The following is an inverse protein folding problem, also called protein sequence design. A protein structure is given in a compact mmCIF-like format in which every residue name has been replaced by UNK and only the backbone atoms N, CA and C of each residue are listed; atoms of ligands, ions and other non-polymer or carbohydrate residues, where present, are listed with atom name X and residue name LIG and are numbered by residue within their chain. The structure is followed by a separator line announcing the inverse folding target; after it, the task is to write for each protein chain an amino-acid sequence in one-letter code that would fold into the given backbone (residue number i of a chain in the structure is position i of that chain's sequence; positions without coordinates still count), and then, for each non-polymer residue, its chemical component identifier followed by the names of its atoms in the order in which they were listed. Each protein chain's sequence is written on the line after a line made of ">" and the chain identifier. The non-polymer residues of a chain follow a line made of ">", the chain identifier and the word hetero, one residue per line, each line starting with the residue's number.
data_IF_624270181252
#
_entry.id   IF_624270181252
#
_cell.length_a   1.000
_cell.length_b   1.000
_cell.length_c   1.000
_cell.angle_alpha   90.00
_cell.angle_beta   90.00
_cell.angle_gamma   90.00
#
_symmetry.space_group_name_H-M   'P 1'
#
loop_
_entity.id
_entity.type
_entity.pdbx_description
1 polymer ?
#
# COMPACT_ATOMS: atom_id res chain seq x y z
N UNK A 1 63.01 33.85 22.13
CA UNK A 1 62.33 33.98 21.48
C UNK A 1 61.65 32.61 20.12
N UNK A 2 59.99 32.76 20.08
CA UNK A 2 59.52 31.51 19.41
C UNK A 2 58.83 32.50 18.31
N UNK A 3 59.54 31.18 17.11
CA UNK A 3 59.31 31.38 16.02
C UNK A 3 57.61 31.44 15.29
N UNK A 4 56.76 32.04 14.52
CA UNK A 4 55.28 31.12 14.16
C UNK A 4 55.45 29.97 13.53
N UNK A 5 54.64 29.01 13.84
CA UNK A 5 54.63 27.63 13.01
C UNK A 5 53.94 28.40 11.58
N UNK A 6 53.73 27.88 10.28
CA UNK A 6 53.25 28.38 9.35
C UNK A 6 51.56 27.76 9.14
N UNK A 7 50.54 28.65 8.80
CA UNK A 7 49.35 27.55 9.07
C UNK A 7 49.12 26.87 7.97
N UNK A 8 49.04 25.89 8.08
CA UNK A 8 48.40 24.83 6.77
C UNK A 8 47.63 25.32 6.36
N UNK A 9 47.23 26.05 4.62
CA UNK A 9 45.83 26.20 4.44
C UNK A 9 45.47 24.98 3.82
N UNK A 10 44.37 24.61 4.37
CA UNK A 10 43.52 23.45 4.16
C UNK A 10 42.99 23.80 2.69
N UNK A 11 43.62 23.31 1.41
CA UNK A 11 43.17 23.94 0.24
C UNK A 11 42.19 22.13 -0.02
N UNK A 12 41.44 23.00 -0.33
CA UNK A 12 39.84 22.55 -0.79
C UNK A 12 40.26 21.56 -1.94
N UNK A 13 40.66 19.92 -1.55
CA UNK A 13 40.77 18.72 -1.98
C UNK A 13 39.30 18.47 -3.01
N UNK A 14 39.91 18.73 -4.17
CA UNK A 14 38.53 18.75 -4.92
C UNK A 14 38.64 17.35 -5.24
N UNK A 15 38.14 16.69 -4.49
CA UNK A 15 38.03 15.32 -5.61
C UNK A 15 37.37 15.00 -6.66
N UNK A 16 37.93 14.14 -7.48
CA UNK A 16 37.61 13.72 -8.83
C UNK A 16 36.06 13.31 -9.11
N UNK A 17 35.56 13.32 -7.99
CA UNK A 17 34.33 12.47 -8.14
C UNK A 17 32.99 13.33 -8.48
N UNK A 18 33.34 14.81 -9.05
CA UNK A 18 32.23 15.40 -8.93
C UNK A 18 31.68 15.51 -10.30
N UNK A 19 31.91 14.37 -10.68
CA UNK A 19 30.55 13.85 -12.33
C UNK A 19 30.46 12.71 -12.05
N UNK A 20 29.90 11.61 -10.99
CA UNK A 20 28.80 10.89 -11.00
C UNK A 20 27.87 11.88 -11.11
N UNK A 21 26.77 11.61 -12.17
CA UNK A 21 25.16 12.20 -12.40
C UNK A 21 24.85 10.83 -11.65
N UNK A 22 23.92 10.87 -10.08
CA UNK A 22 23.48 9.90 -9.24
C UNK A 22 22.54 8.99 -10.76
N UNK A 23 23.50 7.90 -10.91
CA UNK A 23 22.30 7.06 -11.64
C UNK A 23 21.35 6.84 -11.09
N UNK A 24 21.22 6.81 -9.69
CA UNK A 24 19.86 6.43 -8.99
C UNK A 24 18.97 7.70 -8.43
N UNK A 25 18.02 8.18 -9.48
CA UNK A 25 16.93 8.91 -8.58
C UNK A 25 16.40 8.69 -7.24
N UNK A 26 16.58 9.44 -6.47
CA UNK A 26 15.65 9.19 -5.23
C UNK A 26 14.09 8.68 -5.54
N UNK A 27 13.52 7.39 -4.57
CA UNK A 27 12.64 7.13 -4.70
C UNK A 27 11.82 7.94 -4.15
N UNK A 28 10.64 8.10 -4.38
CA UNK A 28 9.71 9.73 -4.24
C UNK A 28 8.32 8.50 -3.20
N UNK A 29 8.43 6.85 -3.38
CA UNK A 29 7.82 5.84 -3.10
C UNK A 29 7.96 6.18 -2.12
N UNK A 30 6.49 6.15 -0.78
CA UNK A 30 6.70 6.34 0.41
C UNK A 30 6.41 5.17 1.19
N UNK A 31 6.79 3.76 0.82
CA UNK A 31 6.99 2.63 1.12
C UNK A 31 8.15 1.80 0.37
N UNK A 32 8.76 0.85 1.39
CA UNK A 32 9.92 -0.32 0.58
C UNK A 32 9.05 -1.38 0.55
N UNK A 33 9.31 -1.86 -0.63
CA UNK A 33 9.02 -2.97 -1.05
C UNK A 33 10.29 -4.62 -0.28
N UNK A 34 9.81 -5.66 0.17
CA UNK A 34 10.18 -6.62 0.89
C UNK A 34 11.59 -6.57 0.13
N UNK A 35 11.66 -7.02 -1.50
CA UNK A 35 12.68 -6.98 -2.16
C UNK A 35 14.17 -6.43 -2.01
N UNK A 36 13.39 -5.07 -1.83
CA UNK A 36 14.46 -3.86 -1.45
C UNK A 36 15.03 -3.99 0.24
N UNK A 37 14.23 -4.22 0.63
CA UNK A 37 14.56 -4.38 2.59
C UNK A 37 15.61 -5.64 2.55
N UNK A 38 15.16 -6.93 1.47
CA UNK A 38 16.38 -8.03 1.27
C UNK A 38 17.25 -7.46 1.21
N UNK A 39 17.40 -6.73 -0.21
CA UNK A 39 18.91 -6.44 -0.81
C UNK A 39 19.43 -5.44 0.20
N UNK A 40 18.97 -4.82 1.23
CA UNK A 40 19.74 -4.22 2.51
C UNK A 40 20.49 -4.60 3.18
N UNK A 41 19.77 -5.60 3.61
CA UNK A 41 20.01 -6.75 4.68
C UNK A 41 21.31 -7.44 3.92
N UNK A 42 21.65 -7.72 2.75
CA UNK A 42 22.45 -8.52 1.96
C UNK A 42 23.35 -7.71 1.91
N UNK A 43 23.51 -6.53 1.57
CA UNK A 43 24.32 -5.30 1.40
C UNK A 43 25.18 -5.23 3.24
N UNK A 44 24.26 -5.27 3.69
CA UNK A 44 24.64 -4.89 5.58
C UNK A 44 25.39 -6.35 5.87
N UNK A 45 24.72 -7.55 5.35
CA UNK A 45 25.76 -8.50 5.65
C UNK A 45 26.91 -8.79 4.79
N UNK A 46 27.41 -7.97 3.50
CA UNK A 46 28.08 -7.90 3.02
C UNK A 46 29.68 -7.56 3.66
N UNK A 47 28.96 -5.86 3.62
CA UNK A 47 29.71 -5.20 4.45
C UNK A 47 30.61 -5.95 6.00
N UNK A 48 29.58 -6.47 6.64
CA UNK A 48 29.78 -6.72 7.75
C UNK A 48 30.81 -8.11 7.71
N UNK A 49 30.98 -8.71 7.10
CA UNK A 49 32.07 -9.79 6.56
C UNK A 49 33.12 -9.47 6.25
N UNK A 50 33.26 -8.29 5.46
CA UNK A 50 34.91 -7.69 5.17
C UNK A 50 35.03 -6.87 6.28
N UNK A 51 34.31 -6.40 7.15
CA UNK A 51 34.62 -5.27 8.17
C UNK A 51 34.21 -5.74 9.45
N UNK A 52 34.57 -6.74 10.44
CA UNK A 52 34.33 -6.86 11.34
C UNK A 52 33.81 -6.19 12.60
N UNK A 53 35.24 -5.76 12.63
CA UNK A 53 35.67 -4.89 13.70
C UNK A 53 34.83 -3.60 13.93
N UNK A 54 34.15 -2.85 12.91
CA UNK A 54 34.14 -1.91 12.80
C UNK A 54 32.55 -1.58 13.67
N UNK A 55 32.29 -0.19 14.00
CA UNK A 55 31.15 0.00 14.63
C UNK A 55 30.01 -0.19 13.85
N UNK A 56 28.94 -0.86 14.21
CA UNK A 56 27.34 -0.85 13.91
C UNK A 56 27.16 0.54 12.83
N UNK A 57 27.06 1.81 13.89
CA UNK A 57 27.18 2.81 13.21
C UNK A 57 27.74 3.13 12.04
N UNK A 58 28.96 2.88 11.78
CA UNK A 58 29.85 3.34 11.26
C UNK A 58 29.47 2.13 9.65
N UNK A 59 28.71 0.99 9.70
CA UNK A 59 28.15 -0.04 8.76
C UNK A 59 27.30 0.52 8.41
N UNK A 60 25.98 0.77 8.98
CA UNK A 60 24.92 1.73 8.77
C UNK A 60 24.95 2.52 7.83
N UNK A 61 26.47 3.28 8.01
CA UNK A 61 26.61 4.60 7.30
C UNK A 61 27.35 4.15 5.78
N UNK A 62 28.13 3.49 6.13
CA UNK A 62 28.73 2.66 4.52
C UNK A 62 27.46 2.39 3.71
N UNK A 63 26.59 1.28 4.45
CA UNK A 63 24.97 0.57 4.07
C UNK A 63 24.26 1.93 3.48
N UNK A 64 23.73 3.04 3.92
CA UNK A 64 23.08 3.87 3.47
C UNK A 64 23.56 4.41 2.34
N UNK A 65 25.06 5.30 2.35
CA UNK A 65 25.86 5.40 1.39
C UNK A 65 25.81 4.37 -0.12
N UNK A 66 26.23 3.62 -0.10
CA UNK A 66 26.21 2.56 -0.96
C UNK A 66 24.48 1.98 -1.63
N UNK A 67 23.26 2.08 -0.60
CA UNK A 67 21.94 1.80 -0.86
C UNK A 67 21.39 3.33 -1.35
N UNK A 68 21.78 4.50 -1.33
CA UNK A 68 21.18 5.12 -1.33
C UNK A 68 19.97 5.40 -0.59
N UNK A 69 19.74 5.10 1.02
CA UNK A 69 19.11 4.98 1.70
C UNK A 69 19.02 5.33 3.31
N UNK A 70 18.19 6.43 3.65
CA UNK A 70 18.62 7.09 4.73
C UNK A 70 19.20 5.73 6.01
N UNK A 71 20.54 6.63 6.70
CA UNK A 71 20.91 5.52 7.71
C UNK A 71 19.61 5.35 8.38
N UNK A 72 18.91 5.80 8.97
CA UNK A 72 17.24 5.68 10.36
C UNK A 72 16.10 4.84 9.44
N UNK A 73 16.42 4.50 8.02
CA UNK A 73 15.53 3.54 7.49
C UNK A 73 16.30 2.53 7.71
N UNK A 74 17.67 2.16 7.58
CA UNK A 74 18.68 1.25 7.64
C UNK A 74 18.48 0.29 8.53
N UNK A 75 18.93 1.32 9.78
CA UNK A 75 18.34 0.70 11.32
C UNK A 75 17.18 0.29 11.72
N UNK A 76 16.63 0.73 11.35
CA UNK A 76 14.75 0.11 11.41
C UNK A 76 14.66 -1.08 10.73
N UNK A 77 15.23 -1.72 9.40
CA UNK A 77 15.08 -2.56 8.53
C UNK A 77 15.69 -3.81 9.12
N UNK A 78 16.67 -3.57 9.97
CA UNK A 78 18.34 -4.24 10.68
C UNK A 78 17.05 -4.71 11.88
N UNK A 79 16.80 -3.73 13.09
CA UNK A 79 15.84 -4.04 13.73
C UNK A 79 14.30 -5.01 13.24
N UNK A 80 13.82 -4.71 12.17
CA UNK A 80 12.51 -5.48 11.95
C UNK A 80 13.22 -6.74 11.55
N UNK A 81 14.57 -7.18 10.77
CA UNK A 81 14.91 -8.40 9.82
C UNK A 81 15.48 -9.38 11.60
N UNK A 82 15.94 -8.46 12.80
CA UNK A 82 16.00 -9.76 14.16
C UNK A 82 15.15 -9.87 14.34
N UNK A 83 14.23 -9.19 14.59
CA UNK A 83 12.67 -9.59 15.87
C UNK A 83 11.50 -10.33 14.37
N UNK A 84 11.29 -9.96 13.45
CA UNK A 84 10.58 -10.60 12.72
C UNK A 84 10.91 -11.38 10.81
N UNK A 85 10.87 -12.03 10.19
CA UNK A 85 10.94 -11.92 8.71
C UNK A 85 10.43 -11.17 7.98
N UNK A 86 10.99 -10.61 7.23
CA UNK A 86 11.04 -9.52 6.88
C UNK A 86 9.75 -8.65 5.64
N UNK A 87 8.85 -8.07 5.56
CA UNK A 87 7.33 -7.84 5.33
C UNK A 87 7.65 -6.42 4.48
N UNK A 88 6.75 -6.55 2.84
CA UNK A 88 6.38 -5.44 3.06
C UNK A 88 5.55 -5.31 3.73
N UNK A 89 4.83 -3.90 3.27
CA UNK A 89 3.64 -3.09 4.01
C UNK A 89 2.81 -3.54 3.17
N UNK A 90 1.92 -4.76 3.77
CA UNK A 90 0.45 -5.53 3.60
C UNK A 90 -0.28 -3.97 3.31
N UNK A 91 -0.47 -3.73 1.70
CA UNK A 91 -2.31 -3.02 1.67
C UNK A 91 -3.03 -3.99 2.23
N UNK A 92 -3.82 -3.21 3.32
CA UNK A 92 -4.91 -3.84 3.47
C UNK A 92 -6.12 -4.38 2.59
N UNK A 93 -5.32 -5.41 2.02
CA UNK A 93 -7.07 -6.52 1.46
C UNK A 93 -8.37 -5.90 2.32
N UNK A 94 -9.31 -5.18 1.62
CA UNK A 94 -10.62 -5.41 2.30
C UNK A 94 -10.87 -7.20 2.42
N UNK A 95 -10.97 -7.41 2.99
CA UNK A 95 -11.63 -8.76 3.69
C UNK A 95 -12.78 -8.80 3.76
N UNK A 96 -13.44 -9.29 2.26
CA UNK A 96 -14.97 -9.15 2.64
C UNK A 96 -15.80 -10.47 3.30
N UNK A 97 -14.52 -10.87 4.57
CA UNK A 97 -15.59 -12.50 5.26
C UNK A 97 -15.88 -11.62 6.25
N UNK A 98 -17.15 -11.45 6.71
CA UNK A 98 -17.61 -11.77 7.79
C UNK A 98 -17.27 -11.21 8.96
N UNK A 99 -18.63 -10.58 9.97
CA UNK A 99 -18.73 -10.64 11.20
C UNK A 99 -17.87 -10.12 12.20
N UNK A 100 -17.33 -8.70 12.70
CA UNK A 100 -17.15 -8.39 13.56
C UNK A 100 -16.43 -6.72 13.91
N UNK A 101 -17.84 -6.36 14.78
CA UNK A 101 -17.49 -4.49 15.48
C UNK A 101 -16.35 -4.25 14.84
N UNK A 102 -16.13 -3.74 14.36
CA UNK A 102 -14.96 -2.57 14.14
C UNK A 102 -14.26 -2.55 12.99
N UNK A 103 -14.67 -1.76 12.43
CA UNK A 103 -14.60 -0.69 10.80
C UNK A 103 -16.06 -0.54 9.96
N UNK A 104 -16.28 0.97 9.95
CA UNK A 104 -17.23 1.56 9.66
C UNK A 104 -16.15 1.73 7.90
N UNK A 105 -16.04 0.87 7.27
CA UNK A 105 -15.90 1.61 5.87
C UNK A 105 -16.96 0.60 5.29
N UNK A 106 -17.60 1.76 4.46
CA UNK A 106 -18.46 1.46 3.18
C UNK A 106 -18.26 0.60 2.31
N UNK A 107 -18.53 -0.79 2.58
CA UNK A 107 -18.53 -2.32 1.84
C UNK A 107 -18.90 -2.06 0.31
N UNK A 108 -18.57 -2.02 -0.80
CA UNK A 108 -19.19 -2.23 -1.82
C UNK A 108 -19.30 -4.05 -1.40
N UNK A 109 -20.78 -4.10 -1.01
CA UNK A 109 -21.84 -5.13 -0.34
C UNK A 109 -22.16 -5.65 -2.15
N UNK A 110 -21.70 -6.74 -2.43
CA UNK A 110 -21.70 -7.36 -3.93
C UNK A 110 -23.68 -7.62 -3.81
N UNK A 111 -23.99 -7.75 -5.07
CA UNK A 111 -25.53 -7.70 -4.94
C UNK A 111 -26.38 -8.77 -4.32
N UNK A 112 -25.37 -10.01 -4.15
CA UNK A 112 -25.65 -11.07 -3.54
C UNK A 112 -25.41 -11.22 -2.34
N UNK A 113 -25.12 -10.11 -1.32
CA UNK A 113 -24.91 -9.96 0.04
C UNK A 113 -25.61 -8.76 0.30
N UNK A 114 -25.98 -7.88 -0.69
CA UNK A 114 -26.77 -6.77 0.03
C UNK A 114 -28.40 -6.81 0.18
N UNK A 115 -28.75 -8.22 -0.69
CA UNK A 115 -30.27 -8.28 -0.89
C UNK A 115 -30.34 -9.98 -0.98
N UNK A 116 -31.64 -10.34 -0.12
CA UNK A 116 -32.05 -11.60 0.11
C UNK A 116 -32.80 -12.38 -1.02
N UNK A 117 -32.54 -13.65 -1.23
CA UNK A 117 -32.48 -14.30 -2.53
C UNK A 117 -34.41 -13.75 -2.98
N UNK A 118 -35.16 -13.64 -2.01
CA UNK A 118 -36.63 -13.35 -1.84
C UNK A 118 -36.85 -12.21 -2.69
N UNK A 119 -36.32 -11.13 -2.48
CA UNK A 119 -35.91 -9.80 -3.03
C UNK A 119 -35.68 -9.78 -4.57
N UNK A 120 -34.35 -10.46 -4.58
CA UNK A 120 -33.94 -10.84 -6.31
C UNK A 120 -35.14 -11.47 -6.97
N UNK A 121 -35.83 -12.37 -5.94
CA UNK A 121 -36.74 -13.61 -6.90
C UNK A 121 -37.99 -12.67 -7.20
N UNK A 122 -38.77 -11.90 -6.31
CA UNK A 122 -39.48 -10.67 -6.40
C UNK A 122 -39.16 -9.87 -7.93
N UNK A 123 -37.81 -9.19 -7.90
CA UNK A 123 -37.35 -8.47 -8.64
C UNK A 123 -37.53 -8.89 -10.19
N UNK A 124 -36.72 -10.45 -10.78
CA UNK A 124 -36.86 -10.66 -11.35
C UNK A 124 -38.32 -10.98 -11.84
N UNK A 125 -39.38 -11.18 -11.15
CA UNK A 125 -40.73 -11.44 -11.36
C UNK A 125 -41.31 -9.95 -12.07
N UNK A 126 -40.87 -9.22 -11.64
CA UNK A 126 -41.51 -7.88 -12.38
C UNK A 126 -40.33 -7.72 -13.55
N UNK A 127 -39.53 -7.78 -13.82
CA UNK A 127 -38.87 -7.39 -14.62
C UNK A 127 -39.35 -8.63 -15.97
N UNK A 128 -39.39 -9.68 -15.49
CA UNK A 128 -40.43 -10.32 -16.73
C UNK A 128 -41.54 -10.29 -16.99
N UNK A 129 -42.77 -10.04 -16.00
CA UNK A 129 -43.87 -9.05 -16.55
C UNK A 129 -43.91 -8.28 -17.47
N UNK A 130 -42.75 -7.32 -17.56
CA UNK A 130 -42.44 -6.25 -18.68
C UNK A 130 -42.00 -6.68 -19.98
N UNK A 131 -41.21 -7.99 -19.61
CA UNK A 131 -40.89 -9.18 -21.21
C UNK A 131 -42.04 -9.55 -21.87
N UNK A 132 -43.20 -10.03 -20.82
CA UNK A 132 -44.22 -10.66 -21.44
C UNK A 132 -45.21 -9.63 -21.90
N UNK A 133 -45.74 -8.41 -21.69
CA UNK A 133 -46.44 -7.02 -22.04
C UNK A 133 -45.69 -6.49 -23.05
N UNK A 134 -44.01 -7.09 -23.52
CA UNK A 134 -43.54 -6.07 -24.76
C UNK A 134 -43.63 -5.12 -24.27
N UNK A 135 -43.07 -4.72 -23.00
CA UNK A 135 -42.66 -3.29 -22.72
C UNK A 135 -41.16 -3.54 -22.09
N UNK A 136 -40.64 -2.29 -22.82
CA UNK A 136 -39.15 -2.16 -22.01
C UNK A 136 -38.91 -1.83 -20.36
N UNK A 137 -38.02 -3.08 -19.75
CA UNK A 137 -38.16 -2.46 -18.30
C UNK A 137 -37.14 -1.59 -18.17
N UNK A 138 -37.27 -0.51 -18.08
CA UNK A 138 -36.57 0.67 -17.68
C UNK A 138 -36.30 0.72 -16.01
N UNK A 139 -35.39 0.90 -15.52
CA UNK A 139 -34.62 1.24 -13.87
C UNK A 139 -35.88 1.90 -13.23
N UNK A 140 -36.30 3.29 -13.99
CA UNK A 140 -37.27 4.11 -13.16
C UNK A 140 -38.88 3.36 -13.08
N UNK A 141 -39.34 2.75 -14.13
CA UNK A 141 -40.34 1.69 -13.69
C UNK A 141 -40.25 1.11 -13.05
N UNK A 142 -39.10 -0.30 -12.96
CA UNK A 142 -38.64 -1.32 -11.74
C UNK A 142 -39.13 -0.54 -10.52
N UNK A 143 -38.31 0.90 -10.31
CA UNK A 143 -38.70 1.31 -9.14
C UNK A 143 -39.78 1.61 -8.40
N UNK A 144 -40.38 2.41 -9.39
CA UNK A 144 -41.92 3.01 -8.95
C UNK A 144 -42.66 1.54 -9.02
N UNK A 145 -42.85 0.47 -9.53
CA UNK A 145 -43.29 -0.67 -9.48
C UNK A 145 -43.21 -1.75 -8.16
N UNK A 146 -42.23 -1.60 -7.84
CA UNK A 146 -41.38 -2.29 -6.33
C UNK A 146 -42.18 -1.27 -5.46
N UNK A 147 -42.12 0.56 -5.56
CA UNK A 147 -42.76 1.11 -4.21
C UNK A 147 -43.95 1.59 -4.17
N UNK A 148 -44.96 0.63 -5.40
CA UNK A 148 -45.87 0.85 -5.27
C UNK A 148 -46.98 -0.32 -5.17
N UNK A 149 -45.61 -1.77 -5.30
CA UNK A 149 -46.34 -2.47 -4.57
C UNK A 149 -46.67 -2.83 -2.51
N UNK A 150 -47.32 -2.66 -2.62
CA UNK A 150 -48.09 -2.56 -1.34
C UNK A 150 -47.83 -4.40 -0.61
N UNK A 151 -48.07 -5.02 -1.40
CA UNK A 151 -47.86 -6.41 -1.25
C UNK A 151 -46.79 -7.44 -0.90
N UNK A 152 -45.77 -6.60 -0.98
CA UNK A 152 -44.32 -7.70 -0.77
C UNK A 152 -43.74 -6.09 0.10
N UNK A 153 -43.00 -6.65 1.41
CA UNK A 153 -42.21 -6.10 2.35
C UNK A 153 -40.94 -6.17 1.81
N UNK A 154 -40.42 -5.42 0.41
CA UNK A 154 -39.00 -5.37 -0.26
C UNK A 154 -38.17 -4.41 0.27
N UNK A 155 -37.23 -4.42 0.73
CA UNK A 155 -36.43 -3.54 1.07
C UNK A 155 -36.24 -2.33 0.16
N UNK A 156 -36.04 -1.31 0.17
CA UNK A 156 -36.06 0.06 -0.68
C UNK A 156 -34.33 -0.67 -1.70
N UNK A 157 -34.89 -0.56 -3.03
CA UNK A 157 -33.77 -0.90 -3.56
C UNK A 157 -33.13 0.17 -4.09
N UNK A 158 -31.97 0.19 -4.63
CA UNK A 158 -31.22 1.37 -4.94
C UNK A 158 -31.35 1.17 -6.30
N UNK A 159 -31.57 2.60 -7.23
CA UNK A 159 -30.77 2.41 -8.84
C UNK A 159 -29.94 2.05 -9.35
N UNK A 160 -28.82 2.25 -8.86
CA UNK A 160 -27.92 1.41 -9.38
C UNK A 160 -27.45 -0.15 -9.29
N UNK A 161 -29.03 -0.79 -8.85
CA UNK A 161 -28.51 -2.13 -8.00
C UNK A 161 -29.76 -2.82 -8.88
N UNK A 162 -30.91 -1.82 -9.55
CA UNK A 162 -31.70 -2.27 -10.68
C UNK A 162 -31.59 -1.87 -11.92
#
# INVERSE_FOLDING_TARGET
>A
MASPVPAVSCAATNSPFSSLRRLYTKCDEKWISKQTKQVICNVYAGVRRREPELSTNFVCRSVAELTGVSMRTVTQIKAEALRTPLSSPKRKKLDFSVSGEAGKRMTAKTRLQCYDTFALAALRRKVHGYFMRNEVPTAEKLRNDVISDTDMDMPRISTRTI
#
